data_IF_651088612172
#
_entry.id   IF_651088612172
#
_cell.length_a   1.000
_cell.length_b   1.000
_cell.length_c   1.000
_cell.angle_alpha   90.00
_cell.angle_beta   90.00
_cell.angle_gamma   90.00
#
_symmetry.space_group_name_H-M   'P 1'
#
loop_
_entity.id
_entity.type
_entity.pdbx_description
1 polymer ?
#
# COMPACT_ATOMS: atom_id res chain seq x y z
N UNK A 1 8.51 -46.82 -13.51
CA UNK A 1 8.89 -45.54 -12.63
C UNK A 1 9.17 -45.12 -11.80
N UNK A 2 10.35 -44.50 -11.64
CA UNK A 2 11.80 -44.24 -10.44
C UNK A 2 11.72 -43.53 -10.07
N UNK A 3 10.92 -43.70 -8.36
CA UNK A 3 10.88 -42.63 -7.13
C UNK A 3 12.67 -42.12 -7.28
N UNK A 4 12.46 -40.39 -7.79
CA UNK A 4 13.61 -40.05 -7.38
C UNK A 4 13.57 -39.43 -5.70
N UNK A 5 14.05 -40.46 -5.11
CA UNK A 5 14.39 -39.99 -3.71
C UNK A 5 15.77 -38.62 -3.63
N UNK A 6 15.68 -37.56 -3.54
CA UNK A 6 16.40 -36.48 -3.30
C UNK A 6 17.19 -36.52 -2.33
N UNK A 7 18.46 -36.27 -2.45
CA UNK A 7 19.26 -36.34 -1.18
C UNK A 7 19.50 -35.42 -0.04
N UNK A 8 19.24 -35.95 1.49
CA UNK A 8 18.61 -35.46 2.62
C UNK A 8 19.92 -34.44 2.66
N UNK A 9 20.04 -33.40 2.82
CA UNK A 9 20.64 -32.18 2.70
C UNK A 9 20.79 -32.51 4.50
N UNK A 10 22.21 -32.35 4.66
CA UNK A 10 22.10 -31.95 6.33
C UNK A 10 22.30 -30.89 6.64
N UNK A 11 21.31 -30.07 7.20
CA UNK A 11 20.80 -28.77 7.59
C UNK A 11 21.49 -28.50 9.11
N UNK A 12 22.50 -28.45 9.46
CA UNK A 12 23.18 -28.23 10.57
C UNK A 12 22.62 -26.51 11.15
N UNK A 13 21.58 -26.77 12.46
CA UNK A 13 21.49 -25.33 12.66
C UNK A 13 19.89 -24.81 13.07
N UNK A 14 20.12 -23.66 13.61
CA UNK A 14 18.51 -23.60 14.13
C UNK A 14 17.35 -22.70 13.06
N UNK A 15 16.39 -23.57 12.75
CA UNK A 15 15.41 -23.18 11.74
C UNK A 15 15.14 -21.93 11.44
N UNK A 16 15.52 -21.28 10.57
CA UNK A 16 15.17 -19.99 10.34
C UNK A 16 14.35 -19.58 10.27
N UNK A 17 13.49 -20.07 9.16
CA UNK A 17 11.76 -19.77 9.24
C UNK A 17 10.48 -21.16 8.50
N UNK A 18 9.57 -20.84 8.23
CA UNK A 18 8.71 -22.28 7.69
C UNK A 18 8.93 -22.95 7.61
N UNK A 19 9.96 -22.97 6.57
CA UNK A 19 9.74 -23.94 5.18
C UNK A 19 11.09 -24.22 5.20
N UNK A 20 11.81 -24.24 6.46
CA UNK A 20 13.17 -24.92 6.78
C UNK A 20 12.77 -26.17 6.81
N UNK A 21 14.20 -26.78 5.99
CA UNK A 21 14.56 -28.44 5.91
C UNK A 21 15.08 -29.13 6.95
N UNK A 22 15.67 -28.25 8.27
CA UNK A 22 16.21 -28.31 9.33
C UNK A 22 14.71 -28.50 10.35
N UNK A 23 13.82 -28.11 9.93
CA UNK A 23 12.74 -28.20 10.80
C UNK A 23 11.89 -29.22 11.63
N UNK A 24 11.62 -29.48 12.44
CA UNK A 24 10.79 -30.45 12.54
C UNK A 24 9.46 -30.58 12.34
N UNK A 25 8.95 -31.62 11.71
CA UNK A 25 7.43 -31.50 11.18
C UNK A 25 6.37 -31.08 12.15
N UNK A 26 5.96 -29.97 11.86
CA UNK A 26 4.86 -29.92 12.44
C UNK A 26 4.84 -29.04 13.84
N UNK A 27 6.20 -28.18 13.70
CA UNK A 27 6.63 -27.02 14.91
C UNK A 27 6.36 -25.78 14.17
N UNK A 28 5.86 -24.82 15.48
CA UNK A 28 5.64 -23.39 14.58
C UNK A 28 6.73 -22.75 14.29
N UNK A 29 7.40 -21.34 13.94
CA UNK A 29 7.69 -20.77 13.82
C UNK A 29 8.29 -20.11 14.93
N UNK A 30 9.46 -19.49 15.99
CA UNK A 30 8.93 -18.59 16.53
C UNK A 30 8.34 -17.34 16.67
N UNK A 31 8.18 -16.44 15.15
CA UNK A 31 7.94 -15.74 15.32
C UNK A 31 6.00 -15.86 15.01
N UNK A 32 5.93 -16.66 14.43
CA UNK A 32 4.34 -17.55 13.99
C UNK A 32 4.03 -17.55 15.80
N UNK A 33 4.93 -18.75 16.71
CA UNK A 33 4.15 -18.54 18.28
C UNK A 33 4.09 -17.24 18.89
N UNK A 34 5.08 -16.09 18.66
CA UNK A 34 4.73 -14.78 18.98
C UNK A 34 3.38 -14.38 18.91
N UNK A 35 3.15 -14.88 17.27
CA UNK A 35 2.05 -13.79 17.00
C UNK A 35 0.56 -14.46 17.28
N UNK A 36 0.49 -15.77 17.49
CA UNK A 36 -0.25 -16.70 17.96
C UNK A 36 -0.92 -16.51 19.34
N UNK A 37 0.27 -16.66 20.27
CA UNK A 37 0.20 -15.39 21.73
C UNK A 37 -0.42 -14.31 21.92
N UNK A 38 -0.07 -13.37 21.22
CA UNK A 38 -0.55 -12.59 20.97
C UNK A 38 -1.85 -12.06 20.99
N UNK A 39 -2.89 -12.97 20.04
CA UNK A 39 -4.23 -13.26 20.07
C UNK A 39 -4.91 -14.01 21.38
N UNK A 40 -3.89 -14.80 22.37
CA UNK A 40 -4.38 -15.46 23.59
C UNK A 40 -4.03 -14.15 25.03
N UNK A 41 -4.24 -13.29 24.39
CA UNK A 41 -3.82 -12.71 25.85
C UNK A 41 -4.44 -12.14 26.72
N UNK A 42 -4.97 -12.05 28.08
CA UNK A 42 -5.45 -12.19 28.95
C UNK A 42 -4.74 -11.58 30.55
N UNK A 43 -5.98 -11.13 30.93
CA UNK A 43 -5.36 -10.42 32.25
C UNK A 43 -4.55 -11.90 32.86
N UNK A 44 -3.53 -11.56 33.69
CA UNK A 44 -3.16 -12.58 34.97
C UNK A 44 -3.95 -11.76 36.46
N UNK A 45 -5.12 -13.00 36.64
CA UNK A 45 -5.73 -13.12 37.79
C UNK A 45 -5.02 -13.99 39.32
N UNK A 46 -5.49 -13.36 40.53
CA UNK A 46 -5.03 -14.07 41.58
C UNK A 46 -6.68 -15.36 41.89
N UNK A 47 -6.55 -16.33 42.78
CA UNK A 47 -7.11 -17.18 43.34
C UNK A 47 -8.87 -16.08 43.37
N UNK A 48 -8.55 -14.71 44.40
CA UNK A 48 -9.62 -14.31 44.86
C UNK A 48 -10.44 -13.51 43.37
N UNK A 49 -10.08 -13.54 42.01
CA UNK A 49 -10.28 -12.58 40.76
C UNK A 49 -9.78 -11.60 40.61
N UNK A 50 -8.48 -10.97 41.74
CA UNK A 50 -7.84 -9.59 41.83
C UNK A 50 -6.71 -9.62 40.85
N UNK A 51 -6.87 -8.58 39.73
CA UNK A 51 -6.19 -8.36 38.19
C UNK A 51 -4.56 -8.68 39.10
N UNK A 52 -3.50 -8.82 38.56
CA UNK A 52 -2.22 -9.26 39.07
C UNK A 52 -1.35 -8.08 38.46
N UNK A 53 -1.78 -8.68 36.65
CA UNK A 53 -0.91 -7.79 36.21
C UNK A 53 -1.62 -8.09 34.79
N UNK A 54 -1.68 -6.93 33.92
CA UNK A 54 -2.21 -7.14 32.52
C UNK A 54 -0.75 -6.50 31.25
N UNK A 55 -0.41 -7.45 29.78
CA UNK A 55 0.75 -6.52 29.47
C UNK A 55 0.64 -5.54 28.24
N UNK A 56 -1.01 -5.02 28.19
CA UNK A 56 -0.48 -3.43 27.94
C UNK A 56 -1.20 -2.17 28.48
N UNK A 57 -2.26 -3.09 29.78
CA UNK A 57 -2.27 -1.94 30.86
C UNK A 57 -1.80 -1.76 31.81
N UNK A 58 -0.95 -0.98 32.35
CA UNK A 58 -0.25 -0.48 33.47
C UNK A 58 -1.11 0.16 34.16
N UNK A 59 -1.05 -0.05 35.52
CA UNK A 59 -1.62 0.95 36.48
C UNK A 59 -0.77 2.42 36.75
N UNK A 60 0.23 2.16 36.71
CA UNK A 60 1.20 3.29 36.61
C UNK A 60 1.04 4.65 35.95
N UNK A 61 0.79 5.63 36.16
CA UNK A 61 0.72 6.92 35.31
C UNK A 61 1.95 6.85 35.15
N UNK A 62 2.36 7.44 33.44
CA UNK A 62 3.63 7.87 33.05
C UNK A 62 3.56 9.60 33.42
N UNK A 63 4.75 10.14 33.78
CA UNK A 63 5.03 11.11 33.54
C UNK A 63 4.84 11.48 32.06
N UNK A 64 3.94 12.69 32.27
CA UNK A 64 3.27 13.79 30.96
C UNK A 64 4.12 14.37 30.79
N UNK A 65 5.35 14.90 31.13
CA UNK A 65 6.20 16.17 30.86
C UNK A 65 6.65 15.79 29.78
N UNK A 66 6.67 16.85 29.15
CA UNK A 66 7.85 16.50 27.89
C UNK A 66 8.93 17.79 28.59
N UNK A 67 10.60 17.57 28.04
CA UNK A 67 11.48 17.94 28.30
C UNK A 67 11.30 19.61 27.61
N UNK A 68 11.77 20.86 27.95
CA UNK A 68 11.92 22.07 27.22
C UNK A 68 12.66 21.84 26.56
N UNK A 69 12.33 21.96 24.66
CA UNK A 69 13.46 21.82 24.19
C UNK A 69 13.71 23.00 23.23
N UNK A 70 14.47 23.50 22.95
CA UNK A 70 14.34 25.07 21.52
C UNK A 70 14.75 24.62 20.18
N UNK A 71 14.58 23.33 20.13
CA UNK A 71 14.56 22.46 18.76
C UNK A 71 13.12 22.28 18.31
N UNK A 72 12.30 22.57 19.64
CA UNK A 72 10.45 22.34 19.05
C UNK A 72 9.56 23.92 17.99
N UNK A 73 11.04 24.86 18.61
CA UNK A 73 10.27 26.17 18.04
C UNK A 73 10.95 26.44 16.44
N UNK A 74 12.52 25.57 16.23
CA UNK A 74 12.60 25.46 15.19
C UNK A 74 11.69 25.29 13.87
N UNK A 75 11.97 26.18 12.59
CA UNK A 75 11.36 25.61 11.47
C UNK A 75 11.75 24.14 11.13
N UNK A 76 11.00 23.09 11.26
CA UNK A 76 11.20 21.65 10.82
C UNK A 76 11.48 21.37 9.21
N UNK A 77 10.90 22.06 8.43
CA UNK A 77 10.48 22.05 7.06
C UNK A 77 10.78 23.52 6.10
N UNK A 78 11.85 23.75 5.95
CA UNK A 78 12.44 25.22 4.90
C UNK A 78 12.14 24.79 3.59
N UNK A 79 11.66 24.92 2.58
CA UNK A 79 12.17 24.91 1.80
C UNK A 79 12.79 26.39 0.34
N UNK A 80 13.77 26.00 0.29
CA UNK A 80 14.23 27.59 -0.40
C UNK A 80 13.51 28.07 -2.11
N UNK A 81 13.87 29.27 -1.89
CA UNK A 81 13.10 30.09 -2.71
C UNK A 81 12.95 29.11 -4.69
N UNK A 82 14.14 28.98 -4.50
CA UNK A 82 15.23 28.51 -5.64
C UNK A 82 14.20 26.94 -5.86
N UNK A 83 14.24 26.39 -5.25
CA UNK A 83 13.67 25.02 -5.14
C UNK A 83 12.06 25.02 -5.09
N UNK A 84 11.34 25.89 -4.83
CA UNK A 84 9.64 26.25 -4.83
C UNK A 84 9.58 26.24 -6.23
N UNK A 85 10.50 27.37 -7.21
CA UNK A 85 10.53 27.75 -8.57
C UNK A 85 10.56 26.40 -9.09
N UNK A 86 11.55 25.43 -8.98
CA UNK A 86 11.91 24.26 -9.92
C UNK A 86 10.40 23.72 -9.45
N UNK A 87 10.27 23.44 -8.56
CA UNK A 87 9.09 22.31 -8.03
C UNK A 87 7.59 22.67 -9.04
N UNK A 88 7.26 24.04 -9.33
CA UNK A 88 6.22 24.47 -9.74
C UNK A 88 6.49 24.51 -11.13
N UNK A 89 7.72 24.76 -12.14
CA UNK A 89 8.01 24.43 -13.18
C UNK A 89 7.58 23.07 -13.41
N UNK A 90 8.36 21.99 -12.38
CA UNK A 90 8.03 20.55 -12.33
C UNK A 90 6.35 20.00 -12.84
N UNK A 91 5.64 21.05 -11.79
CA UNK A 91 4.01 20.66 -11.43
C UNK A 91 3.29 20.99 -12.99
N UNK A 92 3.73 22.54 -13.41
CA UNK A 92 3.01 22.69 -14.97
C UNK A 92 3.23 22.10 -15.75
N UNK A 93 4.83 21.09 -15.76
CA UNK A 93 5.09 20.73 -16.98
C UNK A 93 4.26 18.75 -17.09
N UNK A 94 3.87 18.34 -15.70
CA UNK A 94 2.69 17.23 -15.05
C UNK A 94 2.00 17.65 -16.00
N UNK A 95 0.88 18.50 -15.41
CA UNK A 95 -0.24 18.80 -15.62
C UNK A 95 0.15 19.02 -16.77
N UNK A 96 1.14 19.89 -17.83
CA UNK A 96 0.36 19.85 -19.54
C UNK A 96 0.56 18.87 -20.36
N UNK A 97 1.43 17.45 -19.59
CA UNK A 97 1.69 16.42 -20.14
C UNK A 97 0.32 15.24 -19.35
N UNK A 98 -0.42 15.55 -18.73
CA UNK A 98 -1.77 14.96 -18.32
C UNK A 98 -2.92 15.77 -18.59
N UNK A 99 -3.01 17.13 -19.32
CA UNK A 99 -3.89 17.54 -20.56
C UNK A 99 -3.23 17.09 -21.55
N UNK A 100 -2.11 16.78 -22.07
CA UNK A 100 -1.48 16.52 -23.64
C UNK A 100 -2.43 15.02 -23.44
N UNK A 101 -1.91 14.30 -22.66
CA UNK A 101 -2.68 12.57 -22.59
C UNK A 101 -4.11 13.12 -23.21
N UNK A 102 -5.12 13.71 -22.07
CA UNK A 102 -6.60 14.03 -22.09
C UNK A 102 -6.60 14.41 -23.55
N UNK A 103 -6.21 15.25 -24.01
CA UNK A 103 -6.44 15.87 -25.74
C UNK A 103 -6.18 14.93 -26.44
N UNK A 104 -5.03 13.79 -27.16
CA UNK A 104 -4.76 13.45 -27.28
C UNK A 104 -5.40 12.03 -27.53
N UNK A 105 -6.02 10.99 -25.57
CA UNK A 105 -7.10 10.51 -25.88
C UNK A 105 -8.66 11.19 -26.76
N UNK A 106 -9.01 11.99 -26.14
CA UNK A 106 -10.10 12.93 -27.16
C UNK A 106 -10.19 13.22 -28.36
N UNK A 107 -9.08 13.76 -29.07
CA UNK A 107 -8.71 13.49 -30.47
C UNK A 107 -8.84 12.50 -31.14
N UNK A 108 -8.38 11.09 -30.85
CA UNK A 108 -8.14 9.66 -31.04
C UNK A 108 -9.65 9.15 -31.19
N UNK A 109 -10.67 9.61 -30.38
CA UNK A 109 -11.94 9.20 -29.96
C UNK A 109 -12.55 9.94 -31.23
N UNK A 110 -12.44 10.90 -31.48
CA UNK A 110 -12.67 11.77 -32.19
C UNK A 110 -12.23 11.08 -33.78
N UNK A 111 -10.82 11.11 -34.15
CA UNK A 111 -10.57 10.44 -35.61
C UNK A 111 -11.32 9.40 -35.59
N UNK A 112 -11.57 8.32 -34.85
CA UNK A 112 -12.06 6.81 -34.77
C UNK A 112 -13.76 7.13 -35.35
N UNK A 113 -14.55 7.80 -34.42
CA UNK A 113 -16.10 8.22 -35.21
C UNK A 113 -16.37 9.60 -36.17
N UNK A 114 -15.15 9.56 -36.83
CA UNK A 114 -15.11 10.01 -38.35
C UNK A 114 -14.81 9.05 -39.01
N UNK A 115 -13.58 8.59 -38.87
CA UNK A 115 -13.07 6.57 -39.64
C UNK A 115 -14.56 5.75 -40.12
N UNK A 116 -15.30 5.83 -39.07
CA UNK A 116 -16.67 4.85 -39.17
C UNK A 116 -17.83 5.98 -40.14
N UNK A 117 -17.33 6.89 -39.69
CA UNK A 117 -18.61 7.77 -40.81
C UNK A 117 -17.92 7.50 -41.80
N UNK A 118 -16.85 7.86 -42.83
CA UNK A 118 -16.15 7.48 -43.70
C UNK A 118 -16.70 6.40 -44.08
N UNK A 119 -16.71 4.93 -43.67
CA UNK A 119 -16.61 3.85 -43.89
C UNK A 119 -18.16 3.68 -44.50
N UNK A 120 -18.70 4.34 -43.73
CA UNK A 120 -20.60 3.99 -43.71
C UNK A 120 -20.70 5.55 -44.83
N UNK A 121 -20.00 5.78 -45.37
CA UNK A 121 -20.24 6.84 -46.47
C UNK A 121 -20.71 5.97 -47.79
N UNK A 122 -20.32 4.88 -47.94
CA UNK A 122 -20.45 4.32 -49.18
C UNK A 122 -22.00 4.16 -49.45
N UNK A 123 -22.78 4.39 -48.46
CA UNK A 123 -24.61 4.24 -48.77
C UNK A 123 -25.58 5.23 -48.27
N UNK A 124 -26.16 5.82 -49.10
CA UNK A 124 -27.69 6.26 -49.33
C UNK A 124 -27.79 7.16 -48.26
N UNK A 125 -28.44 8.67 -47.87
CA UNK A 125 -29.60 9.49 -48.03
C UNK A 125 -30.13 9.41 -46.34
N UNK A 126 -30.17 10.73 -45.88
CA UNK A 126 -31.26 11.09 -44.85
C UNK A 126 -32.09 12.42 -45.38
N UNK A 127 -32.99 12.05 -45.56
CA UNK A 127 -34.00 13.23 -45.35
C UNK A 127 -35.42 13.31 -44.49
N UNK A 128 -35.41 14.60 -44.08
CA UNK A 128 -36.08 15.33 -43.54
C UNK A 128 -36.59 14.40 -41.88
N UNK A 129 -37.07 15.80 -41.01
CA UNK A 129 -38.45 17.05 -40.93
C UNK A 129 -37.57 17.55 -39.68
N UNK A 130 -37.70 19.07 -40.25
CA UNK A 130 -38.05 20.19 -39.17
C UNK A 130 -39.46 20.32 -38.01
N UNK A 131 -38.99 20.01 -36.91
CA UNK A 131 -40.16 20.16 -35.73
C UNK A 131 -39.85 21.35 -35.01
N UNK A 132 -40.76 23.37 -35.90
CA UNK A 132 -40.75 24.05 -34.82
C UNK A 132 -41.55 23.40 -33.54
N UNK A 133 -40.94 23.84 -32.24
CA UNK A 133 -41.88 24.85 -31.34
C UNK A 133 -40.47 25.77 -30.63
#
# INVERSE_FOLDING_TARGET
MGKNRGKSVNISGKPKHSSDASRTKGSRTAATVRRLKMYNKKPKLDRKGKILKHEFQSKELPSTHIQPDPRWFGNTRVVSQKELELLRDQLQNQNHISSQIRQKWAKRIQDATQVIYVQKGSAKAYATKKVQV
#
